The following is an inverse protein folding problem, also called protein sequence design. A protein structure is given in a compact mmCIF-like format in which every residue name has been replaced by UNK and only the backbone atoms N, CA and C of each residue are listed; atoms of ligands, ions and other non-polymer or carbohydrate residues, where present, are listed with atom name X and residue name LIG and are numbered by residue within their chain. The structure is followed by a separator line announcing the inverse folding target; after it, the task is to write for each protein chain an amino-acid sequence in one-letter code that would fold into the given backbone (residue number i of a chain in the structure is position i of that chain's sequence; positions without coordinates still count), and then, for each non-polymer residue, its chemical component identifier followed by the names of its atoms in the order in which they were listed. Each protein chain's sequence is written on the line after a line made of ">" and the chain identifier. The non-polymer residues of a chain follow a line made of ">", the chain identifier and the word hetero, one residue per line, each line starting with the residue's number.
data_IF_912117670754
#
_entry.id   IF_912117670754
#
_cell.length_a   1.000
_cell.length_b   1.000
_cell.length_c   1.000
_cell.angle_alpha   90.00
_cell.angle_beta   90.00
_cell.angle_gamma   90.00
#
_symmetry.space_group_name_H-M   'P 1'
#
loop_
_entity.id
_entity.type
_entity.pdbx_description
1 polymer ?
#
# COMPACT_ATOMS: atom_id res chain seq x y z
N UNK A 1 14.54 -1.14 3.84
CA UNK A 1 13.04 -1.40 4.34
C UNK A 1 12.71 -2.76 3.87
N UNK A 2 11.85 -3.34 5.33
CA UNK A 2 11.26 -4.59 4.69
C UNK A 2 9.80 -4.37 4.80
N UNK A 3 8.52 -4.88 3.86
CA UNK A 3 7.48 -4.63 4.16
C UNK A 3 6.88 -5.89 4.51
N UNK A 4 5.96 -6.30 5.17
CA UNK A 4 4.84 -7.27 5.39
C UNK A 4 3.50 -6.55 5.19
N UNK A 5 2.62 -7.61 4.16
CA UNK A 5 1.41 -7.35 3.58
C UNK A 5 1.04 -8.60 4.53
N UNK A 6 -0.25 -8.49 4.61
CA UNK A 6 -0.85 -9.66 5.61
C UNK A 6 -2.44 -9.04 4.71
N UNK A 7 -3.30 -9.96 3.99
CA UNK A 7 -4.31 -9.86 3.41
C UNK A 7 -5.79 -10.64 4.36
N UNK A 8 -5.99 -10.43 4.52
CA UNK A 8 -7.82 -11.06 4.95
C UNK A 8 -8.77 -11.26 4.34
N UNK A 9 -9.03 -12.42 3.59
CA UNK A 9 -10.38 -12.34 2.86
C UNK A 9 -11.41 -12.92 3.85
N UNK A 10 -12.50 -12.77 3.72
CA UNK A 10 -13.56 -13.72 4.39
C UNK A 10 -13.95 -15.31 3.62
N UNK A 11 -13.47 -16.16 4.48
CA UNK A 11 -13.82 -17.56 3.99
C UNK A 11 -14.60 -17.67 3.17
N UNK A 12 -14.91 -18.46 1.84
CA UNK A 12 -16.27 -18.52 1.16
C UNK A 12 -17.46 -19.33 1.63
N UNK A 13 -17.07 -20.04 2.46
CA UNK A 13 -18.39 -20.92 3.33
C UNK A 13 -19.17 -19.55 4.31
N UNK A 14 -18.06 -18.76 4.80
CA UNK A 14 -19.20 -17.82 5.32
C UNK A 14 -20.29 -16.80 4.25
N UNK A 15 -19.47 -16.00 3.64
CA UNK A 15 -19.86 -15.49 2.23
C UNK A 15 -21.05 -16.47 1.73
N UNK A 16 -21.48 -17.45 1.78
CA UNK A 16 -22.39 -18.53 0.83
C UNK A 16 -23.38 -18.53 1.81
N UNK A 17 -22.54 -18.51 3.32
CA UNK A 17 -24.39 -18.88 4.54
C UNK A 17 -24.99 -17.39 4.44
N UNK A 18 -24.22 -16.09 3.80
CA UNK A 18 -24.88 -15.02 4.75
C UNK A 18 -25.79 -14.41 3.17
N UNK A 19 -25.59 -15.35 1.98
CA UNK A 19 -25.54 -14.69 0.58
C UNK A 19 -25.14 -13.67 -0.37
N UNK A 20 -23.54 -12.99 0.62
CA UNK A 20 -23.23 -12.06 0.65
C UNK A 20 -21.70 -12.69 -0.57
N UNK A 21 -21.90 -13.09 -2.02
CA UNK A 21 -21.02 -13.88 -2.94
C UNK A 21 -19.88 -12.56 -3.25
N UNK A 22 -20.43 -11.32 -3.03
CA UNK A 22 -19.51 -9.59 -3.11
C UNK A 22 -18.91 -9.29 -2.41
N UNK A 23 -19.57 -9.22 -1.28
CA UNK A 23 -18.86 -8.27 -0.01
C UNK A 23 -17.56 -9.21 0.61
N UNK A 24 -16.45 -8.64 -0.04
CA UNK A 24 -15.08 -9.03 1.36
C UNK A 24 -14.29 -7.85 1.39
N UNK A 25 -14.78 -7.71 3.27
CA UNK A 25 -14.06 -6.90 3.81
C UNK A 25 -12.83 -6.40 3.94
N UNK A 26 -11.82 -7.68 3.27
CA UNK A 26 -10.83 -7.60 3.80
C UNK A 26 -9.42 -6.32 3.22
N UNK A 27 -9.20 -6.47 4.51
CA UNK A 27 -8.29 -5.00 4.66
C UNK A 27 -6.89 -5.91 4.82
N UNK A 28 -6.19 -4.53 3.68
CA UNK A 28 -4.77 -5.34 3.79
C UNK A 28 -3.98 -4.42 4.97
N UNK A 29 -3.43 -5.36 5.82
CA UNK A 29 -2.50 -5.16 6.78
C UNK A 29 -1.07 -4.68 6.45
N UNK A 30 -0.54 -3.59 6.72
CA UNK A 30 0.54 -3.32 6.21
C UNK A 30 1.73 -2.92 7.63
N UNK A 31 2.80 -3.54 7.56
CA UNK A 31 3.95 -3.27 8.33
C UNK A 31 5.49 -3.01 7.66
N UNK A 32 5.95 -2.11 8.19
CA UNK A 32 7.32 -1.65 7.57
C UNK A 32 8.41 -1.81 8.84
N UNK A 33 9.28 -2.89 8.08
CA UNK A 33 10.28 -3.55 9.55
C UNK A 33 11.68 -2.46 9.12
N UNK A 34 12.67 -1.30 9.56
CA UNK A 34 13.70 -1.37 9.42
C UNK A 34 14.65 -2.22 9.29
N UNK A 35 15.44 -2.44 8.24
CA UNK A 35 16.35 -3.61 8.78
C UNK A 35 17.97 -2.96 8.77
N UNK A 36 18.04 -1.72 8.90
CA UNK A 36 19.53 -1.06 8.78
C UNK A 36 18.93 0.33 8.50
N UNK A 37 20.15 1.18 7.86
CA UNK A 37 20.40 2.32 7.34
C UNK A 37 19.48 2.67 6.37
N UNK A 38 18.74 3.68 6.44
CA UNK A 38 17.70 4.20 5.01
C UNK A 38 18.35 5.15 4.61
N UNK A 39 18.33 4.82 3.16
CA UNK A 39 19.02 5.94 2.31
C UNK A 39 18.06 6.11 0.88
N UNK A 40 17.68 7.66 0.92
CA UNK A 40 17.16 7.59 -0.49
C UNK A 40 18.19 7.50 -1.69
N UNK A 41 18.12 7.02 -2.81
CA UNK A 41 18.99 7.10 -4.02
C UNK A 41 18.25 8.73 -4.82
N UNK A 42 19.03 9.10 -5.51
CA UNK A 42 18.85 10.31 -6.31
C UNK A 42 17.41 10.35 -7.27
N UNK A 43 17.52 9.22 -7.50
CA UNK A 43 15.94 9.32 -8.54
C UNK A 43 14.67 9.19 -7.81
N UNK A 44 14.59 9.03 -6.38
CA UNK A 44 13.53 8.90 -5.76
C UNK A 44 12.50 10.45 -5.66
N UNK A 45 11.83 11.01 -6.50
CA UNK A 45 11.14 12.11 -6.57
C UNK A 45 10.54 12.10 -5.02
N UNK A 46 10.58 13.47 -4.89
CA UNK A 46 9.86 13.75 -3.25
C UNK A 46 8.25 14.59 -4.16
N UNK A 47 7.45 13.70 -4.18
CA UNK A 47 5.94 13.68 -4.97
C UNK A 47 4.74 13.69 -4.26
N UNK A 48 3.31 13.97 -4.18
CA UNK A 48 2.86 13.60 -3.20
C UNK A 48 2.03 12.45 -3.96
N UNK A 49 2.09 12.17 -4.96
CA UNK A 49 1.67 11.21 -5.99
C UNK A 49 1.80 9.50 -5.52
N UNK A 50 3.58 9.82 -5.04
CA UNK A 50 4.21 8.44 -4.71
C UNK A 50 4.42 7.66 -6.07
N UNK A 51 5.19 6.75 -5.91
CA UNK A 51 5.69 5.69 -7.25
C UNK A 51 4.58 4.74 -6.60
N UNK A 52 4.21 3.55 -7.85
CA UNK A 52 4.08 2.25 -7.36
C UNK A 52 5.20 1.20 -7.00
N UNK A 53 5.16 0.68 -5.90
CA UNK A 53 6.11 0.00 -5.45
C UNK A 53 5.80 -2.07 -5.59
N UNK A 54 4.67 -1.66 -5.71
CA UNK A 54 4.05 -3.46 -5.70
C UNK A 54 2.49 -3.23 -6.21
N UNK A 55 1.56 -4.20 -7.12
CA UNK A 55 0.82 -4.55 -7.75
C UNK A 55 0.36 -5.58 -8.30
N UNK A 56 -0.67 -6.32 -7.12
CA UNK A 56 -1.16 -7.21 -7.15
C UNK A 56 -2.67 -7.93 -7.54
N UNK A 57 -2.94 -8.24 -8.91
CA UNK A 57 -4.37 -8.38 -9.09
C UNK A 57 -4.86 -9.78 -8.06
N UNK A 58 -6.01 -9.50 -7.75
CA UNK A 58 -6.69 -10.62 -7.17
C UNK A 58 -7.97 -11.07 -7.28
N UNK A 59 -7.93 -12.28 -8.08
CA UNK A 59 -9.07 -13.16 -8.68
C UNK A 59 -10.68 -13.22 -8.32
N UNK A 60 -10.78 -12.67 -6.74
CA UNK A 60 -11.73 -13.39 -5.91
C UNK A 60 -12.96 -12.23 -5.60
N UNK A 61 -12.83 -11.19 -7.08
CA UNK A 61 -13.78 -9.97 -7.59
C UNK A 61 -13.33 -8.66 -8.10
N UNK A 62 -12.10 -9.29 -9.09
CA UNK A 62 -11.50 -7.50 -9.34
C UNK A 62 -10.73 -6.62 -8.76
N UNK A 63 -10.60 -7.08 -7.86
CA UNK A 63 -9.82 -6.30 -6.25
C UNK A 63 -8.23 -5.96 -7.23
N UNK A 64 -7.65 -5.11 -6.92
CA UNK A 64 -5.88 -4.75 -6.98
C UNK A 64 -5.91 -4.45 -5.80
N UNK A 65 -4.99 -4.79 -5.48
CA UNK A 65 -3.98 -4.54 -3.95
C UNK A 65 -2.85 -3.42 -4.94
N UNK A 66 -2.61 -2.74 -4.70
CA UNK A 66 -1.44 -1.71 -4.84
C UNK A 66 -0.39 -0.45 -3.51
N UNK A 67 0.74 -0.96 -3.84
CA UNK A 67 1.54 -0.24 -2.47
C UNK A 67 2.06 0.74 -3.26
N UNK A 68 2.10 2.15 -2.79
CA UNK A 68 2.63 3.26 -3.35
C UNK A 68 3.81 3.39 -2.56
N UNK A 69 5.14 4.27 -3.02
CA UNK A 69 6.31 5.21 -2.00
C UNK A 69 5.74 6.27 -2.18
N UNK A 70 6.28 6.81 -0.97
CA UNK A 70 5.88 8.61 -1.41
C UNK A 70 7.08 8.81 -0.39
N UNK A 71 7.75 9.54 -1.12
CA UNK A 71 8.96 10.17 -0.28
C UNK A 71 8.27 11.61 0.30
N UNK A 72 8.66 12.27 1.42
CA UNK A 72 8.42 13.53 2.50
C UNK A 72 10.29 13.96 2.32
N UNK A 73 10.30 14.54 1.49
CA UNK A 73 11.90 15.15 2.06
C UNK A 73 12.00 16.72 3.06
N UNK A 74 10.78 17.06 3.12
CA UNK A 74 11.05 17.61 4.27
C UNK A 74 10.99 17.17 5.84
N UNK A 75 9.91 16.03 5.84
CA UNK A 75 10.22 15.51 7.01
C UNK A 75 11.15 14.27 7.48
N UNK A 76 11.57 13.93 5.92
CA UNK A 76 12.65 13.22 5.63
C UNK A 76 12.39 11.40 6.51
N UNK A 77 11.21 11.48 5.31
CA UNK A 77 10.64 10.06 5.69
C UNK A 77 10.28 9.23 4.52
N UNK A 78 9.99 8.15 4.33
CA UNK A 78 9.51 7.15 3.20
C UNK A 78 7.79 6.97 3.88
N UNK A 79 7.15 6.79 3.27
CA UNK A 79 5.39 6.68 3.49
C UNK A 79 5.44 5.40 2.51
N UNK A 80 4.86 4.15 3.04
CA UNK A 80 4.54 3.28 2.25
C UNK A 80 3.03 3.03 2.19
N UNK A 81 1.78 3.51 1.30
CA UNK A 81 0.81 3.20 1.33
C UNK A 81 -0.05 2.26 0.67
N UNK A 82 -0.18 1.10 1.53
CA UNK A 82 -1.39 0.03 0.37
C UNK A 82 -2.38 0.02 0.80
N UNK A 83 -3.36 0.28 -0.45
CA UNK A 83 -4.76 0.29 -0.64
C UNK A 83 -4.96 -1.07 -1.52
N UNK A 84 -6.61 -0.90 -1.45
CA UNK A 84 -7.05 -2.27 -2.49
C UNK A 84 -8.54 -0.99 -3.15
N UNK A 85 -7.88 -1.31 -4.40
CA UNK A 85 -9.23 -0.62 -5.50
C UNK A 85 -9.90 -1.52 -5.44
N UNK A 86 -11.46 -1.51 -5.61
CA UNK A 86 -12.53 -2.21 -6.17
C UNK A 86 -13.51 -2.04 -7.28
N UNK A 87 -13.87 -2.74 -7.69
CA UNK A 87 -14.79 -2.27 -8.79
C UNK A 87 -15.99 -2.00 -8.54
N UNK A 88 -16.60 -2.35 -7.54
CA UNK A 88 -18.03 -2.32 -6.83
C UNK A 88 -17.85 -1.61 -5.32
N UNK A 89 -18.65 -0.80 -4.90
CA UNK A 89 -18.42 -0.51 -3.81
C UNK A 89 -20.14 -0.88 -2.86
N UNK A 90 -21.23 -1.31 -3.61
CA UNK A 90 -22.73 -1.81 -3.22
C UNK A 90 -22.37 -2.15 -1.90
N UNK A 91 -21.29 -2.70 -1.47
CA UNK A 91 -21.27 -3.64 0.22
C UNK A 91 -20.39 -2.30 1.42
N UNK A 92 -19.69 -1.53 1.07
CA UNK A 92 -19.13 -1.02 1.88
C UNK A 92 -20.19 -0.13 2.80
N UNK A 93 -20.62 0.42 3.91
CA UNK A 93 -21.27 1.28 4.66
C UNK A 93 -21.02 2.54 4.77
N UNK A 94 -19.40 2.54 4.50
CA UNK A 94 -18.77 4.27 4.12
C UNK A 94 -18.80 4.78 2.44
N UNK A 95 -19.24 3.57 1.45
CA UNK A 95 -19.33 3.25 -0.15
C UNK A 95 -17.85 3.98 -0.73
N UNK A 96 -16.38 3.92 0.27
CA UNK A 96 -15.28 3.92 -0.04
C UNK A 96 -14.66 2.76 -0.88
N UNK A 97 -13.97 3.10 -1.98
CA UNK A 97 -13.75 2.17 -3.30
C UNK A 97 -12.29 1.70 -2.58
N UNK A 98 -11.99 2.42 -1.49
CA UNK A 98 -10.57 2.17 -1.05
C UNK A 98 -10.40 2.41 0.65
N UNK A 99 -10.04 1.00 1.08
CA UNK A 99 -9.16 0.63 2.30
C UNK A 99 -7.71 0.87 2.02
N UNK A 100 -7.32 1.77 3.43
CA UNK A 100 -5.76 2.02 3.03
C UNK A 100 -5.10 1.88 4.50
N UNK A 101 -4.00 1.65 4.26
CA UNK A 101 -3.14 1.21 5.82
C UNK A 101 -1.88 2.28 5.28
N UNK A 102 -1.12 2.85 6.51
CA UNK A 102 0.01 3.35 6.10
C UNK A 102 1.18 2.88 7.00
N UNK A 103 2.27 3.39 6.53
CA UNK A 103 3.38 2.70 7.69
C UNK A 103 4.69 3.72 6.98
N UNK A 104 5.36 4.56 8.00
CA UNK A 104 6.17 5.58 8.16
C UNK A 104 7.74 5.10 8.08
N UNK A 105 8.62 5.50 8.30
CA UNK A 105 9.96 5.21 8.06
C UNK A 105 11.10 6.59 7.40
N UNK A 106 11.68 6.98 8.92
CA UNK A 106 12.62 8.31 8.95
C UNK A 106 13.91 7.11 7.50
N UNK A 107 13.88 8.51 6.98
CA UNK A 107 15.05 8.50 6.17
C UNK A 107 16.80 8.71 7.04
N UNK A 108 17.92 7.80 7.15
CA UNK A 108 19.04 8.56 7.72
C UNK A 108 19.79 9.22 6.79
N UNK A 109 19.54 8.78 5.26
CA UNK A 109 20.57 9.25 4.56
C UNK A 109 20.63 9.90 3.77
N UNK A 110 20.40 11.47 2.44
CA UNK A 110 20.09 11.26 1.06
C UNK A 110 21.01 11.41 0.32
N UNK A 111 21.21 10.56 -0.77
CA UNK A 111 22.24 10.07 -1.64
C UNK A 111 22.07 11.71 -2.69
N UNK A 112 22.83 12.69 -2.89
CA UNK A 112 23.13 13.53 -3.87
C UNK A 112 23.36 13.12 -5.12
N UNK A 113 22.68 13.79 -5.83
CA UNK A 113 23.05 13.12 -7.27
C UNK A 113 24.54 13.53 -7.57
N UNK A 114 25.17 12.91 -8.06
CA UNK A 114 26.40 13.25 -8.45
C UNK A 114 26.61 14.25 -9.96
N UNK A 115 27.35 14.91 -10.05
CA UNK A 115 27.65 16.12 -10.91
C UNK A 115 27.47 15.39 -12.97
N UNK A 116 26.56 15.34 -13.22
CA UNK A 116 27.06 14.64 -14.58
C UNK A 116 27.96 16.03 -15.56
N UNK A 117 29.33 15.39 -15.80
CA UNK A 117 30.27 16.64 -16.53
C UNK A 117 29.65 16.91 -17.81
#
# INVERSE_FOLDING_TARGET
>A
VQLYISDFSRSTVDRISKGDFFSDPGAAGLSCTRTGTVKVGPDLKANKEGEDVFTESRSILFKTLKVKRVYDSTAKNIIYVAFTERMNTDNDKNQSRFKSQVCAVHVDEVEAKLPTK
#
